data_IF_119207496156
#
_entry.id   IF_119207496156
#
_cell.length_a   1.000
_cell.length_b   1.000
_cell.length_c   1.000
_cell.angle_alpha   90.00
_cell.angle_beta   90.00
_cell.angle_gamma   90.00
#
_symmetry.space_group_name_H-M   'P 1'
#
loop_
_entity.id
_entity.type
_entity.pdbx_description
1 polymer ?
#
# COMPACT_ATOMS: atom_id res chain seq x y z
N UNK A 1 -51.53 5.21 5.14
CA UNK A 1 -49.79 5.54 5.48
C UNK A 1 -49.67 5.48 7.00
N UNK A 2 -48.56 4.29 7.18
CA UNK A 2 -48.18 4.53 8.38
C UNK A 2 -47.22 5.77 9.05
N UNK A 3 -47.55 6.45 10.09
CA UNK A 3 -46.48 7.71 10.38
C UNK A 3 -45.25 7.57 10.70
N UNK A 4 -44.22 8.09 10.57
CA UNK A 4 -42.95 7.91 10.66
C UNK A 4 -42.57 7.64 11.98
N UNK A 5 -43.63 8.00 13.13
CA UNK A 5 -42.90 7.69 14.48
C UNK A 5 -43.99 6.34 14.96
N UNK A 6 -44.40 5.60 13.78
CA UNK A 6 -44.85 3.88 14.27
C UNK A 6 -43.91 3.09 13.41
N UNK A 7 -43.06 3.80 12.54
CA UNK A 7 -42.05 2.91 11.50
C UNK A 7 -41.08 2.78 12.76
N UNK A 8 -40.39 4.18 12.96
CA UNK A 8 -39.44 4.43 14.07
C UNK A 8 -39.68 3.15 15.55
N UNK A 9 -40.41 3.39 15.52
CA UNK A 9 -41.18 2.57 17.13
C UNK A 9 -40.85 0.76 16.20
N UNK A 10 -41.49 0.09 15.48
CA UNK A 10 -41.55 -0.60 14.49
C UNK A 10 -40.16 -1.93 14.48
N UNK A 11 -38.69 -0.53 14.12
CA UNK A 11 -37.86 -0.64 13.97
C UNK A 11 -36.94 -1.33 15.52
N UNK A 12 -36.96 -0.61 16.43
CA UNK A 12 -36.75 0.46 17.85
C UNK A 12 -37.05 -1.54 18.40
N UNK A 13 -38.03 -1.91 18.41
CA UNK A 13 -38.60 -2.71 19.26
C UNK A 13 -38.09 -3.84 18.27
N UNK A 14 -37.67 -3.85 17.09
CA UNK A 14 -37.52 -5.22 16.39
C UNK A 14 -35.49 -5.11 17.27
N UNK A 15 -35.21 -4.15 16.74
CA UNK A 15 -33.54 -4.32 17.33
C UNK A 15 -33.62 -4.51 18.87
N UNK A 16 -34.53 -3.66 19.57
CA UNK A 16 -34.15 -4.25 21.36
C UNK A 16 -34.46 -5.71 21.36
N UNK A 17 -35.51 -6.40 21.01
CA UNK A 17 -35.60 -7.77 20.96
C UNK A 17 -34.70 -8.65 21.25
N UNK A 18 -33.45 -8.08 19.92
CA UNK A 18 -31.99 -9.06 20.39
C UNK A 18 -31.12 -8.77 21.05
N UNK A 19 -31.39 -7.69 22.24
CA UNK A 19 -30.90 -7.53 23.60
C UNK A 19 -31.11 -7.83 24.86
N UNK A 20 -32.02 -9.03 24.81
CA UNK A 20 -32.66 -8.79 25.74
C UNK A 20 -32.07 -9.23 27.15
N UNK A 21 -30.62 -9.13 27.21
CA UNK A 21 -29.89 -9.80 28.23
C UNK A 21 -29.96 -8.38 28.97
N UNK A 22 -29.47 -7.24 28.57
CA UNK A 22 -29.50 -5.72 29.54
C UNK A 22 -30.47 -5.41 29.73
N UNK A 23 -31.14 -4.63 30.69
CA UNK A 23 -32.76 -4.07 31.26
C UNK A 23 -32.74 -2.94 30.58
N UNK A 24 -31.73 -2.22 30.04
CA UNK A 24 -31.52 -0.72 29.78
C UNK A 24 -32.75 -0.88 28.50
N UNK A 25 -33.53 -0.27 28.01
CA UNK A 25 -33.96 0.51 26.36
C UNK A 25 -33.08 1.68 26.26
N UNK A 26 -32.44 1.11 24.98
CA UNK A 26 -31.45 2.36 25.13
C UNK A 26 -33.03 3.36 24.17
N UNK A 27 -32.79 4.30 24.04
CA UNK A 27 -33.46 5.26 23.45
C UNK A 27 -33.38 5.35 21.58
N UNK A 28 -34.10 5.77 20.88
CA UNK A 28 -34.36 5.64 19.22
C UNK A 28 -33.01 6.77 18.93
N UNK A 29 -32.51 7.81 19.69
CA UNK A 29 -31.86 9.08 19.36
C UNK A 29 -30.10 8.41 19.73
N UNK A 30 -30.09 7.37 20.32
CA UNK A 30 -28.63 7.17 20.88
C UNK A 30 -28.40 5.70 19.94
N UNK A 31 -29.80 4.98 19.33
CA UNK A 31 -29.55 4.54 18.28
C UNK A 31 -28.61 5.09 17.12
N UNK A 32 -29.44 6.31 16.54
CA UNK A 32 -29.17 7.46 15.54
C UNK A 32 -27.60 7.53 15.49
N UNK A 33 -27.25 7.92 16.93
CA UNK A 33 -25.94 8.46 17.49
C UNK A 33 -24.72 7.10 17.13
N UNK A 34 -24.94 6.01 17.62
CA UNK A 34 -24.16 4.81 17.34
C UNK A 34 -24.26 4.63 15.82
N UNK A 35 -25.46 4.69 15.14
CA UNK A 35 -25.30 4.30 13.75
C UNK A 35 -24.36 5.55 12.93
N UNK A 36 -25.02 6.76 13.75
CA UNK A 36 -23.86 7.89 13.12
C UNK A 36 -22.29 7.74 12.94
N UNK A 37 -21.76 7.33 14.37
CA UNK A 37 -20.51 6.81 14.64
C UNK A 37 -19.97 6.06 13.85
N UNK A 38 -20.65 4.71 13.79
CA UNK A 38 -20.25 3.65 12.51
C UNK A 38 -19.79 4.07 11.31
N UNK A 39 -20.84 4.71 11.14
CA UNK A 39 -20.84 5.67 9.97
C UNK A 39 -19.53 6.43 9.27
N UNK A 40 -19.56 7.19 10.22
CA UNK A 40 -18.19 7.85 10.96
C UNK A 40 -16.86 7.30 10.32
N UNK A 41 -16.99 5.88 11.56
CA UNK A 41 -15.34 5.53 11.31
C UNK A 41 -15.16 4.59 9.47
N UNK A 42 -16.53 3.99 9.19
CA UNK A 42 -16.59 3.64 8.14
C UNK A 42 -15.98 4.72 7.05
N UNK A 43 -16.29 6.33 6.44
CA UNK A 43 -16.15 6.77 5.76
C UNK A 43 -14.10 7.03 5.92
N UNK A 44 -13.65 7.37 7.14
CA UNK A 44 -12.40 7.15 7.89
C UNK A 44 -11.59 5.95 7.48
N UNK A 45 -12.29 4.97 7.19
CA UNK A 45 -11.36 3.73 7.04
C UNK A 45 -11.41 3.58 5.40
N UNK A 46 -12.77 4.83 4.63
CA UNK A 46 -12.45 4.09 3.01
C UNK A 46 -11.47 4.78 2.53
N UNK A 47 -11.94 6.37 3.02
CA UNK A 47 -11.44 7.42 2.46
C UNK A 47 -10.01 7.60 2.54
N UNK A 48 -9.65 7.09 4.29
CA UNK A 48 -8.18 7.50 4.56
C UNK A 48 -8.06 9.07 4.11
N UNK A 49 -6.64 9.15 4.15
CA UNK A 49 -6.39 10.63 4.32
C UNK A 49 -6.52 11.66 2.85
N UNK A 50 -6.14 10.59 2.02
CA UNK A 50 -6.20 11.28 0.50
C UNK A 50 -8.28 10.92 -0.31
N UNK A 51 -8.63 11.76 -0.22
CA UNK A 51 -9.96 11.82 -0.61
C UNK A 51 -10.40 13.57 -0.56
N UNK A 52 -11.45 13.67 -1.58
CA UNK A 52 -12.36 14.92 -1.35
C UNK A 52 -12.82 15.48 -0.01
N UNK A 53 -12.74 16.94 0.73
CA UNK A 53 -13.23 17.01 1.59
C UNK A 53 -14.70 16.79 1.96
N UNK A 54 -15.19 17.24 0.52
CA UNK A 54 -16.69 17.33 0.21
C UNK A 54 -17.60 16.10 0.64
N UNK A 55 -16.62 14.58 -0.49
CA UNK A 55 -17.04 13.86 -0.02
C UNK A 55 -17.13 12.39 0.67
N UNK A 56 -16.03 13.25 1.58
CA UNK A 56 -15.82 13.03 3.17
C UNK A 56 -16.98 13.49 3.96
N UNK A 57 -17.28 14.55 3.64
CA UNK A 57 -18.33 14.84 4.55
C UNK A 57 -19.78 14.95 4.23
N UNK A 58 -19.99 14.34 2.75
CA UNK A 58 -21.22 14.23 2.23
C UNK A 58 -21.51 12.38 1.21
N UNK A 59 -20.82 11.95 2.09
CA UNK A 59 -20.93 9.94 1.55
C UNK A 59 -21.78 9.75 0.64
N UNK A 60 -22.89 9.94 1.17
CA UNK A 60 -24.28 10.09 0.26
C UNK A 60 -24.66 8.24 0.23
N UNK A 61 -24.20 7.27 1.21
CA UNK A 61 -24.99 5.64 1.50
C UNK A 61 -26.07 5.74 1.27
N UNK A 62 -26.54 5.07 -0.07
CA UNK A 62 -27.59 4.88 -0.36
C UNK A 62 -28.21 3.18 0.04
N UNK A 63 -29.17 3.20 1.16
CA UNK A 63 -29.39 2.13 1.59
C UNK A 63 -30.63 1.12 1.11
N UNK A 64 -31.01 1.44 -0.13
CA UNK A 64 -31.47 0.42 -1.31
C UNK A 64 -30.50 -0.77 -1.67
N UNK A 65 -29.32 0.52 -2.17
CA UNK A 65 -27.89 -0.29 -2.73
C UNK A 65 -27.78 -1.74 -2.05
N UNK A 66 -27.48 -3.08 -2.64
CA UNK A 66 -27.01 -4.19 -1.72
C UNK A 66 -25.52 -3.24 -1.71
N UNK A 67 -24.84 -3.63 -2.52
CA UNK A 67 -23.44 -3.26 -1.91
C UNK A 67 -23.36 -2.93 -1.04
N UNK A 68 -23.57 -0.90 -0.55
CA UNK A 68 -23.81 -0.20 0.44
C UNK A 68 -23.92 -0.77 2.27
N UNK A 69 -25.11 -1.72 1.73
CA UNK A 69 -25.64 -2.49 2.77
C UNK A 69 -24.93 -3.37 2.91
N UNK A 70 -24.32 -4.52 2.22
CA UNK A 70 -23.28 -5.61 2.83
C UNK A 70 -22.18 -5.44 2.89
N UNK A 71 -21.75 -3.26 2.77
CA UNK A 71 -20.17 -2.77 3.50
C UNK A 71 -20.59 -2.68 4.56
N UNK A 72 -22.21 -2.05 4.96
CA UNK A 72 -22.50 -1.48 6.51
C UNK A 72 -22.37 -2.46 7.53
N UNK A 73 -23.06 -4.00 6.82
CA UNK A 73 -23.19 -4.90 7.41
C UNK A 73 -21.85 -5.37 8.55
N UNK A 74 -20.89 -4.56 7.95
CA UNK A 74 -19.89 -4.93 9.08
C UNK A 74 -19.98 -4.52 10.35
N UNK A 75 -20.41 -3.73 10.18
CA UNK A 75 -21.30 -2.99 11.17
C UNK A 75 -22.14 -3.34 12.41
N UNK A 76 -22.35 -4.15 13.76
CA UNK A 76 -23.16 -4.63 14.80
C UNK A 76 -24.33 -4.02 14.49
N UNK A 77 -24.52 -2.29 14.68
CA UNK A 77 -25.95 -1.59 14.45
C UNK A 77 -26.36 -1.55 13.54
N UNK A 78 -25.80 -1.09 12.54
CA UNK A 78 -26.06 -1.10 10.87
C UNK A 78 -26.53 -2.84 10.23
N UNK A 79 -26.03 -3.55 10.75
CA UNK A 79 -26.22 -4.91 10.42
C UNK A 79 -27.43 -5.27 11.06
N UNK A 80 -28.20 -4.67 12.80
CA UNK A 80 -29.06 -4.88 13.18
C UNK A 80 -30.27 -3.93 12.50
N UNK A 81 -30.35 -3.23 12.25
CA UNK A 81 -31.16 -2.04 11.69
C UNK A 81 -31.19 -2.57 10.06
N UNK A 82 -30.46 -3.25 9.54
CA UNK A 82 -30.56 -3.94 7.95
C UNK A 82 -32.08 -4.92 8.33
N UNK A 83 -31.44 -5.80 9.05
CA UNK A 83 -32.32 -7.14 9.53
C UNK A 83 -34.13 -6.50 10.04
N UNK A 84 -33.78 -5.88 10.78
CA UNK A 84 -35.36 -5.00 11.39
C UNK A 84 -35.99 -4.56 10.22
N UNK A 85 -35.21 -3.79 9.14
CA UNK A 85 -35.85 -3.37 7.82
C UNK A 85 -36.49 -4.41 6.86
N UNK A 86 -36.03 -5.76 7.25
CA UNK A 86 -35.81 -6.87 6.05
C UNK A 86 -37.04 -7.67 6.53
N UNK A 87 -37.27 -7.76 7.57
CA UNK A 87 -38.16 -8.71 9.06
C UNK A 87 -39.40 -7.61 8.71
N UNK A 88 -39.21 -6.63 9.04
CA UNK A 88 -40.39 -5.59 8.39
C UNK A 88 -40.85 -5.28 7.21
N UNK A 89 -40.43 -5.76 6.23
CA UNK A 89 -40.92 -5.76 5.21
C UNK A 89 -41.04 -4.18 4.21
N UNK A 90 -40.29 -3.51 4.78
CA UNK A 90 -40.48 -2.00 4.86
C UNK A 90 -40.02 -1.21 3.04
N UNK A 91 -41.23 -0.89 2.67
CA UNK A 91 -40.64 -0.03 1.31
C UNK A 91 -39.29 1.09 1.35
N UNK A 92 -39.15 1.27 -0.07
CA UNK A 92 -38.05 2.20 -0.06
C UNK A 92 -38.23 3.65 0.37
N UNK A 93 -39.44 4.10 0.24
CA UNK A 93 -40.31 5.34 0.37
C UNK A 93 -40.20 5.23 2.04
N UNK A 94 -40.73 4.22 2.98
CA UNK A 94 -40.67 4.10 4.51
C UNK A 94 -39.19 4.22 4.71
N UNK A 95 -38.11 3.43 4.02
CA UNK A 95 -36.53 3.44 4.59
C UNK A 95 -36.18 5.05 4.65
N UNK A 96 -36.68 5.05 3.45
CA UNK A 96 -36.01 6.96 3.35
C UNK A 96 -36.55 7.85 4.41
N UNK A 97 -37.98 7.60 4.65
CA UNK A 97 -38.81 8.67 5.70
C UNK A 97 -37.67 8.24 7.16
N UNK A 98 -36.88 7.61 7.19
CA UNK A 98 -36.31 6.83 8.83
C UNK A 98 -35.13 7.63 8.76
N UNK A 99 -34.56 6.72 7.53
CA UNK A 99 -32.96 7.55 7.02
C UNK A 99 -32.70 8.96 7.10
N UNK A 100 -32.32 9.76 8.28
CA UNK A 100 -32.40 11.18 7.50
C UNK A 100 -31.39 11.83 8.68
N UNK A 101 -29.95 10.81 8.82
CA UNK A 101 -29.00 11.02 9.77
C UNK A 101 -27.97 11.45 8.58
N UNK A 102 -27.05 12.10 9.42
CA UNK A 102 -25.18 12.23 8.59
C UNK A 102 -24.82 11.04 7.41
N UNK A 103 -24.45 10.98 6.42
CA UNK A 103 -23.89 10.01 5.73
C UNK A 103 -24.53 9.25 4.78
N UNK A 104 -26.10 9.79 5.09
CA UNK A 104 -26.95 9.06 3.86
C UNK A 104 -27.12 10.09 2.45
N UNK A 105 -27.55 8.95 1.10
CA UNK A 105 -28.51 9.83 0.38
C UNK A 105 -28.88 10.84 0.34
N UNK A 106 -30.04 10.62 1.31
CA UNK A 106 -30.79 12.27 1.71
C UNK A 106 -30.32 13.33 2.07
N UNK A 107 -29.50 13.18 2.81
CA UNK A 107 -28.22 14.73 3.25
C UNK A 107 -27.90 14.79 2.33
N UNK A 108 -26.99 14.05 1.31
CA UNK A 108 -26.05 14.15 0.10
C UNK A 108 -26.68 15.25 -0.55
N UNK A 109 -27.85 15.09 -1.34
CA UNK A 109 -29.48 15.45 -2.16
C UNK A 109 -29.47 16.57 -1.32
N UNK A 110 -29.48 16.95 -0.19
CA UNK A 110 -30.39 18.20 0.56
C UNK A 110 -29.49 19.48 0.79
N UNK A 111 -27.75 18.61 0.39
CA UNK A 111 -26.87 19.39 0.62
C UNK A 111 -26.39 20.17 -0.96
N UNK A 112 -26.57 18.94 -1.86
CA UNK A 112 -26.19 19.55 -3.64
C UNK A 112 -27.83 20.76 -3.94
N UNK A 113 -28.91 20.25 -3.20
CA UNK A 113 -29.89 21.26 -3.53
C UNK A 113 -29.81 22.67 -3.03
N UNK A 114 -28.94 22.96 -1.85
CA UNK A 114 -29.18 23.95 -1.00
C UNK A 114 -27.45 24.67 -1.92
N UNK A 115 -26.54 24.09 -1.96
CA UNK A 115 -25.65 24.54 -2.37
C UNK A 115 -25.06 25.01 -3.87
N UNK A 116 -26.13 24.05 -4.85
CA UNK A 116 -26.18 23.89 -6.35
C UNK A 116 -24.74 22.82 -6.84
N UNK A 117 -23.72 22.52 -5.91
CA UNK A 117 -22.80 21.65 -6.27
C UNK A 117 -22.89 20.14 -6.45
N UNK A 118 -22.77 19.26 -7.27
CA UNK A 118 -22.82 18.42 -7.34
C UNK A 118 -21.82 17.20 -6.49
N UNK A 119 -21.87 16.97 -5.79
CA UNK A 119 -20.71 16.09 -5.26
C UNK A 119 -20.63 15.08 -5.82
N UNK A 120 -18.90 15.00 -6.55
CA UNK A 120 -18.50 14.60 -7.45
C UNK A 120 -17.38 12.87 -6.85
N UNK A 121 -18.37 11.69 -7.25
CA UNK A 121 -17.00 10.69 -6.07
C UNK A 121 -16.00 10.65 -6.76
N UNK A 122 -15.42 10.22 -6.50
CA UNK A 122 -14.09 10.40 -6.24
C UNK A 122 -13.36 8.59 -6.02
N UNK A 123 -14.04 8.04 -5.73
CA UNK A 123 -13.78 6.50 -5.80
C UNK A 123 -13.35 5.87 -6.90
N UNK A 124 -12.10 5.35 -6.62
CA UNK A 124 -11.53 4.64 -7.75
C UNK A 124 -11.02 5.31 -8.73
N UNK A 125 -10.81 6.80 -8.74
CA UNK A 125 -9.86 8.09 -9.12
C UNK A 125 -8.23 7.25 -9.46
N UNK A 126 -7.96 7.08 -8.53
CA UNK A 126 -6.85 6.35 -8.00
C UNK A 126 -6.02 4.86 -8.66
N UNK A 127 -7.16 4.47 -9.36
CA UNK A 127 -7.39 2.71 -9.62
C UNK A 127 -6.78 3.08 -11.06
N UNK A 128 -5.34 2.54 -11.56
CA UNK A 128 -5.01 2.23 -12.79
C UNK A 128 -5.67 1.63 -13.73
N UNK A 129 -6.21 2.34 -14.98
CA UNK A 129 -7.06 1.61 -15.79
C UNK A 129 -5.90 0.33 -16.20
N UNK A 130 -6.20 -0.82 -16.93
CA UNK A 130 -5.20 -2.20 -17.32
C UNK A 130 -4.59 -1.68 -18.59
N UNK A 131 -4.65 -0.97 -19.36
CA UNK A 131 -3.77 0.20 -20.04
C UNK A 131 -3.25 0.65 -18.95
N UNK A 132 -2.73 1.75 -19.06
CA UNK A 132 -1.91 2.31 -17.75
C UNK A 132 -1.19 1.50 -16.96
N UNK A 133 -1.53 0.73 -16.67
CA UNK A 133 -0.49 -0.57 -16.22
C UNK A 133 0.08 -1.57 -16.78
N UNK A 134 0.00 -1.65 -18.08
CA UNK A 134 0.53 -2.12 -19.37
C UNK A 134 1.57 -0.99 -19.66
N UNK A 135 1.32 0.12 -19.51
CA UNK A 135 2.05 0.76 -19.52
C UNK A 135 3.35 1.09 -18.98
N UNK A 136 2.84 0.95 -17.64
CA UNK A 136 3.58 1.47 -16.48
C UNK A 136 4.55 -0.36 -16.03
N UNK A 137 3.97 -0.94 -16.74
CA UNK A 137 4.98 -2.40 -16.86
C UNK A 137 6.41 -2.87 -17.79
N UNK A 138 5.37 -1.57 -19.26
CA UNK A 138 6.37 -1.83 -20.43
C UNK A 138 7.69 -0.96 -20.02
N UNK A 139 7.50 0.38 -19.00
CA UNK A 139 8.69 1.27 -18.92
C UNK A 139 9.23 0.53 -17.88
N UNK A 140 8.77 -0.13 -17.10
CA UNK A 140 9.90 -1.15 -15.77
C UNK A 140 10.51 -1.78 -16.66
N UNK A 141 9.98 -2.44 -17.56
CA UNK A 141 10.91 -3.26 -18.63
C UNK A 141 11.75 -2.97 -19.31
N UNK A 142 11.57 -1.85 -19.62
CA UNK A 142 12.84 -0.54 -20.37
C UNK A 142 13.65 -0.47 -19.66
N UNK A 143 13.31 0.46 -18.15
CA UNK A 143 13.98 0.43 -17.17
C UNK A 143 14.74 -0.63 -16.78
N UNK A 144 14.59 -1.40 -16.93
CA UNK A 144 15.77 -2.98 -16.39
C UNK A 144 16.19 -3.23 -17.48
N UNK A 145 16.09 -3.32 -19.05
CA UNK A 145 16.83 -3.16 -20.58
C UNK A 145 17.81 -2.33 -20.34
N UNK A 146 17.47 -0.89 -19.60
CA UNK A 146 18.28 0.47 -19.72
C UNK A 146 19.31 -0.17 -18.68
N UNK A 147 18.92 -0.44 -17.85
CA UNK A 147 20.10 -0.81 -16.47
C UNK A 147 21.11 -1.83 -16.60
N UNK A 148 20.99 -2.64 -17.62
CA UNK A 148 21.63 -4.01 -18.00
C UNK A 148 22.62 -3.40 -18.92
N UNK A 149 23.87 -2.34 -18.75
CA UNK A 149 24.99 -2.34 -19.10
C UNK A 149 25.60 -3.22 -19.54
N UNK A 150 25.22 -4.56 -19.21
CA UNK A 150 26.25 -5.89 -19.30
C UNK A 150 25.77 -6.44 -20.71
N UNK A 151 26.75 -6.87 -21.13
CA UNK A 151 26.41 -8.36 -21.92
C UNK A 151 25.61 -9.21 -21.85
N UNK A 152 24.47 -9.30 -22.73
CA UNK A 152 23.43 -10.79 -22.20
C UNK A 152 24.52 -12.21 -22.18
N UNK A 153 24.61 -12.96 -21.58
CA UNK A 153 25.11 -14.30 -21.43
C UNK A 153 24.36 -15.50 -22.65
N UNK A 154 23.32 -14.98 -22.65
CA UNK A 154 22.21 -15.33 -23.35
C UNK A 154 22.27 -15.27 -25.13
N UNK A 155 22.23 -14.05 -25.58
CA UNK A 155 22.54 -13.42 -26.89
C UNK A 155 23.70 -13.47 -27.86
N UNK A 156 24.93 -13.86 -26.69
CA UNK A 156 26.62 -13.93 -27.31
C UNK A 156 26.33 -15.32 -28.40
N UNK A 157 27.09 -15.29 -29.46
CA UNK A 157 27.36 -16.10 -29.98
C UNK A 157 28.40 -17.00 -29.14
N UNK A 158 28.77 -18.59 -29.49
CA UNK A 158 29.54 -19.22 -28.93
C UNK A 158 30.72 -19.02 -28.95
N UNK A 159 31.08 -18.33 -29.88
CA UNK A 159 32.68 -17.88 -30.16
C UNK A 159 32.83 -16.87 -29.84
N UNK A 160 32.42 -15.61 -29.59
CA UNK A 160 32.45 -14.68 -28.61
C UNK A 160 32.76 -14.60 -27.55
N UNK A 161 31.61 -15.75 -26.71
CA UNK A 161 31.94 -16.51 -25.34
C UNK A 161 33.26 -17.07 -24.81
N UNK A 162 33.37 -18.11 -26.16
CA UNK A 162 34.67 -18.42 -25.98
C UNK A 162 35.81 -17.69 -26.31
N UNK A 163 36.29 -16.52 -26.83
CA UNK A 163 36.91 -15.59 -27.14
C UNK A 163 36.80 -14.90 -25.55
N UNK A 164 35.90 -14.29 -25.20
CA UNK A 164 35.88 -13.17 -23.87
C UNK A 164 36.54 -14.47 -22.96
N UNK A 165 35.92 -15.48 -22.31
CA UNK A 165 36.71 -16.43 -21.61
C UNK A 165 38.18 -16.64 -21.58
N UNK A 166 39.22 -16.47 -23.34
CA UNK A 166 40.12 -16.62 -23.11
C UNK A 166 41.00 -15.55 -23.09
N UNK A 167 39.99 -14.13 -23.51
CA UNK A 167 40.63 -12.89 -23.05
C UNK A 167 40.89 -12.94 -21.46
N UNK A 168 39.87 -12.95 -20.72
CA UNK A 168 39.87 -12.83 -19.42
C UNK A 168 41.01 -13.74 -18.53
N UNK A 169 41.32 -15.08 -18.86
CA UNK A 169 42.25 -16.01 -18.32
C UNK A 169 44.06 -15.25 -18.65
N UNK A 170 43.68 -14.80 -19.46
CA UNK A 170 44.79 -13.97 -20.66
C UNK A 170 45.20 -12.94 -19.89
N UNK A 171 44.21 -11.64 -19.15
CA UNK A 171 44.36 -10.79 -18.38
C UNK A 171 45.02 -11.50 -16.99
N UNK A 172 44.59 -12.54 -16.44
CA UNK A 172 44.76 -13.00 -15.39
C UNK A 172 46.20 -13.64 -15.15
N UNK A 173 46.87 -14.05 -16.56
CA UNK A 173 48.18 -14.84 -16.72
C UNK A 173 48.57 -13.37 -16.17
N UNK A 174 48.30 -12.76 -16.93
CA UNK A 174 49.30 -11.14 -17.20
C UNK A 174 49.52 -10.73 -15.81
N UNK A 175 48.74 -10.31 -14.97
CA UNK A 175 48.36 -9.62 -13.39
C UNK A 175 49.37 -10.91 -12.55
N UNK A 176 49.58 -12.08 -12.68
CA UNK A 176 49.89 -13.11 -11.76
C UNK A 176 51.48 -12.87 -12.39
N UNK A 177 52.07 -12.96 -13.27
CA UNK A 177 53.20 -12.24 -14.04
C UNK A 177 54.16 -11.48 -13.55
N UNK A 178 53.03 -10.17 -13.47
CA UNK A 178 53.12 -8.95 -13.14
C UNK A 178 53.79 -9.05 -11.39
N UNK A 179 52.91 -9.53 -10.67
CA UNK A 179 53.25 -9.74 -9.24
C UNK A 179 54.05 -10.52 -9.24
N UNK A 180 54.67 -11.51 -9.65
CA UNK A 180 55.70 -12.51 -9.42
C UNK A 180 56.81 -11.84 -9.96
N UNK A 181 57.09 -10.88 -10.86
CA UNK A 181 58.25 -10.05 -11.22
C UNK A 181 58.24 -8.57 -10.38
N UNK A 182 57.19 -8.47 -9.42
CA UNK A 182 57.73 -7.41 -8.88
C UNK A 182 57.76 -8.48 -7.15
N UNK A 183 57.53 -9.00 -6.59
CA UNK A 183 58.30 -10.54 -5.48
C UNK A 183 59.54 -10.32 -6.00
N UNK A 184 59.62 -11.01 -7.32
CA UNK A 184 61.10 -11.10 -7.55
C UNK A 184 62.32 -10.20 -7.50
N UNK A 185 61.73 -9.12 -7.94
CA UNK A 185 62.55 -7.64 -7.15
C UNK A 185 62.65 -7.55 -6.07
N UNK A 186 61.58 -7.39 -5.40
CA UNK A 186 61.57 -7.18 -4.14
C UNK A 186 62.46 -7.77 -3.06
N UNK A 187 62.63 -9.37 -3.39
CA UNK A 187 63.16 -10.12 -2.56
C UNK A 187 64.71 -9.77 -3.02
N UNK A 188 65.28 -9.70 -4.57
CA UNK A 188 66.24 -9.74 -4.74
C UNK A 188 66.62 -8.41 -4.02
N UNK A 189 66.61 -7.10 -3.85
CA UNK A 189 66.54 -5.99 -3.27
C UNK A 189 66.68 -6.45 -1.85
N UNK A 190 65.88 -7.02 -1.34
CA UNK A 190 66.27 -7.12 0.30
C UNK A 190 67.49 -8.03 0.40
N UNK A 191 67.81 -9.09 -0.04
CA UNK A 191 69.07 -10.09 -0.59
C UNK A 191 70.25 -9.18 -0.31
N UNK A 192 69.93 -7.95 -1.45
CA UNK A 192 71.32 -7.01 -1.62
C UNK A 192 71.54 -6.04 -0.48
N UNK A 193 70.03 -5.44 0.19
CA UNK A 193 70.45 -5.03 1.28
C UNK A 193 70.86 -5.71 2.42
N UNK A 194 70.53 -6.70 2.88
CA UNK A 194 71.34 -8.14 3.89
C UNK A 194 72.29 -7.77 3.56
N UNK A 195 73.22 -8.24 2.02
CA UNK A 195 74.48 -8.66 1.97
C UNK A 195 75.09 -7.40 2.28
N UNK A 196 74.76 -5.82 1.93
CA UNK A 196 75.46 -5.04 2.45
C UNK A 196 75.63 -4.41 3.88
N UNK A 197 74.51 -4.86 4.70
CA UNK A 197 74.67 -4.29 5.87
C UNK A 197 75.47 -5.68 6.87
N UNK A 198 75.71 -7.06 5.89
CA UNK A 198 76.99 -7.77 6.81
C UNK A 198 78.23 -7.84 6.23
N UNK A 199 78.55 -6.82 5.13
CA UNK A 199 79.65 -7.02 4.56
C UNK A 199 80.34 -5.20 5.17
N UNK A 200 79.38 -4.37 5.89
CA UNK A 200 79.26 -3.23 6.68
C UNK A 200 79.93 -3.73 8.17
N UNK A 201 79.24 -4.54 8.44
CA UNK A 201 79.45 -5.08 9.87
C UNK A 201 80.88 -5.36 9.88
N UNK A 202 81.44 -6.58 9.04
CA UNK A 202 82.40 -7.00 8.38
C UNK A 202 83.70 -6.06 8.58
N UNK A 203 83.35 -4.76 7.91
CA UNK A 203 84.31 -3.63 7.97
C UNK A 203 84.19 -2.33 9.25
N UNK A 204 83.23 -2.66 10.01
CA UNK A 204 83.20 -1.81 11.10
C UNK A 204 83.68 -2.48 12.75
N UNK A 205 83.39 -3.70 12.50
CA UNK A 205 83.66 -4.52 13.66
C UNK A 205 84.73 -4.89 14.39
N UNK A 206 86.39 -3.88 14.24
CA UNK A 206 87.12 -3.67 14.66
C UNK A 206 87.37 -2.87 15.00
N UNK A 207 86.39 -2.00 15.99
CA UNK A 207 87.03 -0.68 16.56
C UNK A 207 85.66 -1.13 18.13
N UNK A 208 85.84 -2.00 18.21
CA UNK A 208 86.07 -1.81 19.98
C UNK A 208 86.90 -2.75 20.65
N UNK A 209 88.02 -1.59 21.26
CA UNK A 209 88.51 -1.66 22.83
C UNK A 209 89.33 -0.06 23.25
#
# INVERSE_FOLDING_TARGET
MVGRRQIHQAIHSRMMKRNTDNDDVVQWDQIVSTLVTELKHEVSSYYGNEGSEVEKSYPGFDYHNEKIRARLSRWPWHRSFFKAIDYLGLSESEIDSVVTWWGTLKERQAYEKKTGTVVRDTTGDDIPTWEQVQEMKQEALKDEEEEFDGINPYTLNREEMESMLKEADRLALQESLQQAALQSHTTATALRVQQQFRQAEQLFGYVRE
#
